data_IF_515112806858
#
_entry.id   IF_515112806858
#
_cell.length_a   1.000
_cell.length_b   1.000
_cell.length_c   1.000
_cell.angle_alpha   90.00
_cell.angle_beta   90.00
_cell.angle_gamma   90.00
#
_symmetry.space_group_name_H-M   'P 1'
#
loop_
_entity.id
_entity.type
_entity.pdbx_description
1 polymer ?
#
# COMPACT_ATOMS: atom_id res chain seq x y z
N UNK A 1 -15.27 -0.11 -3.23
CA UNK A 1 -14.39 -0.55 -3.76
C UNK A 1 -14.68 -1.98 -4.01
N UNK A 2 -14.52 -3.07 -5.03
CA UNK A 2 -14.37 -4.34 -5.02
C UNK A 2 -12.70 -3.80 -5.28
N UNK A 3 -12.32 -5.73 -5.50
CA UNK A 3 -11.09 -6.09 -6.18
C UNK A 3 -11.32 -5.76 -7.73
N UNK A 4 -11.94 -6.28 -8.29
CA UNK A 4 -12.05 -5.48 -10.08
C UNK A 4 -12.05 -4.55 -10.04
N UNK A 5 -12.13 -3.50 -9.63
CA UNK A 5 -12.99 -1.80 -9.53
C UNK A 5 -11.01 -1.25 -8.98
N UNK A 6 -10.78 -2.08 -8.08
CA UNK A 6 -9.33 -1.41 -7.38
C UNK A 6 -8.41 -2.38 -8.82
N UNK A 7 -8.46 -3.07 -8.87
CA UNK A 7 -7.51 -3.65 -10.24
C UNK A 7 -7.60 -2.45 -11.56
N UNK A 8 -8.71 -2.38 -12.09
CA UNK A 8 -8.82 -1.01 -12.84
C UNK A 8 -8.14 -0.10 -12.22
N UNK A 9 -8.67 0.88 -11.32
CA UNK A 9 -7.88 1.88 -10.94
C UNK A 9 -6.43 1.91 -11.09
N UNK A 10 -5.70 1.01 -10.88
CA UNK A 10 -4.13 0.21 -10.69
C UNK A 10 -3.52 0.15 -11.91
N UNK A 11 -4.69 -0.18 -12.55
CA UNK A 11 -4.09 -0.21 -14.32
C UNK A 11 -4.46 1.04 -14.86
N UNK A 12 -5.29 1.96 -14.54
CA UNK A 12 -4.61 3.82 -14.84
C UNK A 12 -3.85 4.44 -14.18
N UNK A 13 -3.25 3.21 -13.34
CA UNK A 13 -2.13 4.24 -12.59
C UNK A 13 -2.66 5.10 -11.17
N UNK A 14 -3.33 5.17 -10.93
CA UNK A 14 -4.17 5.23 -9.10
C UNK A 14 -3.72 4.17 -8.34
N UNK A 15 -2.99 4.58 -7.25
CA UNK A 15 -2.75 3.68 -5.82
C UNK A 15 -4.29 3.49 -4.78
N UNK A 16 -3.92 2.44 -4.39
CA UNK A 16 -5.34 1.52 -3.91
C UNK A 16 -4.48 1.62 -2.29
N UNK A 17 -5.88 1.90 -1.45
CA UNK A 17 -5.57 1.40 -0.02
C UNK A 17 -7.03 1.03 0.41
N UNK A 18 -7.15 0.41 1.19
CA UNK A 18 -8.67 -0.07 1.79
C UNK A 18 -8.47 1.18 3.55
N UNK A 19 -9.81 0.98 3.52
CA UNK A 19 -9.83 1.72 4.96
C UNK A 19 -9.70 1.18 5.66
N UNK A 20 -8.99 1.76 7.01
CA UNK A 20 -9.00 0.96 7.89
C UNK A 20 -7.32 0.36 8.34
N UNK A 21 -6.68 0.77 7.41
CA UNK A 21 -5.33 -0.02 6.92
C UNK A 21 -4.52 0.47 8.24
N UNK A 22 -3.65 -0.05 8.78
CA UNK A 22 -3.09 0.81 9.65
C UNK A 22 -2.28 2.00 9.19
N UNK A 23 -2.56 3.45 9.53
CA UNK A 23 -2.17 4.61 9.45
C UNK A 23 -2.44 4.79 7.98
N UNK A 24 -2.18 5.73 7.73
CA UNK A 24 -1.85 7.14 6.36
C UNK A 24 -0.41 6.31 5.44
N UNK A 25 -0.67 6.55 4.57
CA UNK A 25 0.65 6.35 3.49
C UNK A 25 1.20 4.49 3.26
N UNK A 26 0.10 3.56 3.87
CA UNK A 26 0.51 2.16 3.21
C UNK A 26 -1.01 1.80 2.17
N UNK A 27 -0.03 1.59 0.94
CA UNK A 27 -1.29 1.78 -0.17
C UNK A 27 -0.52 0.56 -1.15
N UNK A 28 -0.90 -0.12 -2.10
CA UNK A 28 -0.67 -1.08 -3.14
C UNK A 28 -0.29 -0.09 -4.49
N UNK A 29 0.66 -0.42 -5.33
CA UNK A 29 0.50 0.04 -6.96
C UNK A 29 0.93 -1.33 -7.57
N UNK A 30 0.55 -0.66 -9.09
CA UNK A 30 0.80 -1.40 -10.18
C UNK A 30 2.42 -1.45 -10.49
N UNK A 31 2.95 -1.97 -10.42
CA UNK A 31 4.43 -1.35 -11.08
C UNK A 31 4.27 -2.32 -12.65
N UNK A 32 4.92 -1.92 -13.51
CA UNK A 32 4.93 -2.01 -14.85
C UNK A 32 6.55 -2.35 -15.53
N UNK A 33 7.09 -3.33 -15.84
CA UNK A 33 8.63 -3.06 -15.88
C UNK A 33 9.11 -2.47 -17.22
N UNK A 34 10.14 -1.65 -16.94
CA UNK A 34 10.73 -0.93 -17.38
C UNK A 34 12.35 -1.17 -17.22
N UNK A 35 13.19 -0.56 -18.05
CA UNK A 35 14.69 -0.89 -18.21
C UNK A 35 15.40 -0.99 -16.64
N UNK A 36 14.86 -0.60 -16.06
CA UNK A 36 15.07 -1.14 -14.40
C UNK A 36 14.71 -2.06 -13.32
N UNK A 37 13.41 -2.72 -14.09
CA UNK A 37 12.57 -3.68 -13.26
C UNK A 37 13.34 -4.51 -13.24
N UNK A 38 13.13 -5.01 -11.75
CA UNK A 38 13.83 -6.64 -11.29
C UNK A 38 12.71 -7.85 -11.91
N UNK A 39 11.88 -7.91 -12.50
CA UNK A 39 10.49 -8.73 -12.87
C UNK A 39 10.28 -8.32 -14.47
N UNK A 40 9.52 -9.19 -15.52
CA UNK A 40 10.09 -9.18 -16.68
C UNK A 40 7.90 -8.89 -17.10
N UNK A 41 7.09 -9.29 -15.83
CA UNK A 41 5.67 -9.01 -15.95
C UNK A 41 5.36 -8.22 -14.98
N UNK A 42 4.34 -7.72 -14.91
CA UNK A 42 3.69 -6.76 -14.23
C UNK A 42 3.14 -7.11 -12.77
N UNK A 43 3.68 -6.19 -11.69
CA UNK A 43 3.26 -6.91 -10.45
C UNK A 43 2.71 -6.15 -9.53
N UNK A 44 1.66 -6.82 -8.48
CA UNK A 44 1.19 -5.40 -7.47
C UNK A 44 1.88 -5.51 -6.10
N UNK A 45 2.68 -4.49 -5.56
CA UNK A 45 3.29 -4.69 -4.90
C UNK A 45 2.72 -3.91 -3.63
N UNK A 46 3.02 -4.24 -2.10
CA UNK A 46 2.24 -2.97 -1.19
C UNK A 46 3.52 -1.82 -0.57
N UNK A 47 3.59 -0.87 -0.67
CA UNK A 47 4.38 0.80 -0.18
C UNK A 47 4.14 0.33 1.64
N UNK A 48 5.04 -0.10 2.84
CA UNK A 48 4.86 0.34 3.76
C UNK A 48 5.85 0.72 4.27
N UNK A 49 6.78 1.78 3.80
CA UNK A 49 7.30 2.61 3.79
C UNK A 49 7.18 4.38 4.79
N UNK A 50 6.17 4.33 4.35
CA UNK A 50 5.26 5.47 4.64
C UNK A 50 4.06 5.32 5.49
N UNK A 51 4.38 4.41 6.37
CA UNK A 51 3.43 4.14 7.72
C UNK A 51 3.30 5.66 8.87
N UNK A 52 1.93 5.58 8.46
CA UNK A 52 1.89 7.52 9.53
C UNK A 52 0.93 6.62 10.24
N UNK A 53 1.48 6.05 11.28
CA UNK A 53 0.07 5.47 12.50
C UNK A 53 -0.79 6.82 13.09
N UNK A 54 -2.03 6.51 12.35
CA UNK A 54 -3.19 7.52 12.42
C UNK A 54 -4.16 6.88 13.80
N UNK A 55 -4.63 7.24 14.83
CA UNK A 55 -5.26 6.43 15.71
C UNK A 55 -6.77 5.78 15.54
N UNK A 56 -7.22 6.95 14.56
CA UNK A 56 -8.85 6.57 14.91
C UNK A 56 -9.31 5.62 13.84
N UNK A 57 -9.67 4.88 14.64
CA UNK A 57 -10.55 3.22 14.72
C UNK A 57 -9.98 2.18 13.72
N UNK A 58 -10.06 1.04 14.41
CA UNK A 58 -10.19 -0.22 15.32
C UNK A 58 -10.28 -1.03 15.00
N UNK A 59 -9.94 -2.68 15.23
CA UNK A 59 -9.41 -2.87 17.02
C UNK A 59 -8.43 -4.00 16.54
N UNK A 60 -7.74 -4.14 17.73
CA UNK A 60 -6.47 -5.05 17.78
C UNK A 60 -5.08 -5.04 16.99
N UNK A 61 -3.96 -4.71 17.39
CA UNK A 61 -3.61 -4.62 18.13
C UNK A 61 -2.44 -3.82 18.54
N UNK A 62 -1.77 -3.44 19.50
CA UNK A 62 -0.69 -3.00 20.24
C UNK A 62 0.37 -2.82 19.67
N UNK A 63 1.44 -1.65 20.29
CA UNK A 63 2.67 -0.75 20.40
C UNK A 63 3.67 -1.62 19.37
N UNK A 64 4.69 -0.51 18.37
CA UNK A 64 5.89 -0.84 17.61
C UNK A 64 6.50 0.30 18.24
N UNK A 65 7.51 0.22 19.21
CA UNK A 65 8.45 1.21 19.24
C UNK A 65 10.26 0.69 18.15
N UNK A 66 10.14 1.97 17.55
CA UNK A 66 11.49 2.18 16.81
C UNK A 66 11.98 3.30 17.58
N UNK A 67 13.11 2.93 18.29
CA UNK A 67 14.16 4.19 18.83
C UNK A 67 14.83 4.38 17.92
N UNK A 68 14.82 5.77 18.15
CA UNK A 68 15.64 7.09 17.29
C UNK A 68 16.89 6.33 16.72
N UNK A 69 17.34 6.63 15.15
CA UNK A 69 18.38 7.23 14.61
C UNK A 69 18.55 7.42 13.30
#
# INVERSE_FOLDING_TARGET
MNFGEALEALKAGYKCRRAGWNGKGIYIELQKPDEYSKMTLPYIYIVTTSLITDFESSDLAVVIPVSAS
#
